data_IF_599161894273
#
_entry.id   IF_599161894273
#
_cell.length_a   1.000
_cell.length_b   1.000
_cell.length_c   1.000
_cell.angle_alpha   90.00
_cell.angle_beta   90.00
_cell.angle_gamma   90.00
#
_symmetry.space_group_name_H-M   'P 1'
#
loop_
_entity.id
_entity.type
_entity.pdbx_description
1 polymer ?
#
# COMPACT_ATOMS: atom_id res chain seq x y z
N UNK A 1 35.57 -2.93 35.19
CA UNK A 1 35.25 -4.18 34.37
C UNK A 1 34.02 -4.34 33.61
N UNK A 2 32.74 -3.77 34.68
CA UNK A 2 31.41 -3.49 34.37
C UNK A 2 30.95 -3.23 32.81
N UNK A 3 31.95 -1.61 33.02
CA UNK A 3 31.79 -0.81 31.51
C UNK A 3 32.32 -1.19 30.75
N UNK A 4 33.04 -2.32 30.60
CA UNK A 4 34.00 -2.74 29.44
C UNK A 4 32.73 -3.88 28.49
N UNK A 5 31.99 -4.27 29.35
CA UNK A 5 31.25 -5.27 29.16
C UNK A 5 29.65 -4.57 28.37
N UNK A 6 29.61 -3.56 29.11
CA UNK A 6 28.58 -2.90 28.49
C UNK A 6 28.49 -2.68 27.16
N UNK A 7 29.71 -2.00 26.92
CA UNK A 7 30.22 -1.32 25.79
C UNK A 7 29.86 -1.95 24.59
N UNK A 8 30.64 -3.94 24.94
CA UNK A 8 30.41 -4.76 23.96
C UNK A 8 29.38 -5.46 23.96
N UNK A 9 28.46 -4.99 24.86
CA UNK A 9 27.12 -5.53 24.36
C UNK A 9 26.12 -4.78 24.00
N UNK A 10 26.66 -3.28 23.67
CA UNK A 10 25.76 -2.18 23.17
C UNK A 10 26.16 -2.55 21.70
N UNK A 11 27.61 -2.51 21.14
CA UNK A 11 27.86 -2.39 19.66
C UNK A 11 27.80 -4.39 19.35
N UNK A 12 27.56 -5.34 20.06
CA UNK A 12 26.99 -6.54 19.55
C UNK A 12 25.68 -6.05 19.02
N UNK A 13 24.98 -5.61 19.73
CA UNK A 13 23.24 -5.41 19.71
C UNK A 13 23.16 -4.61 17.97
N UNK A 14 24.49 -3.47 18.08
CA UNK A 14 24.27 -2.52 16.79
C UNK A 14 24.60 -3.17 15.84
N UNK A 15 25.87 -3.77 15.97
CA UNK A 15 25.93 -5.02 14.42
C UNK A 15 24.91 -6.37 13.92
N UNK A 16 24.19 -6.84 15.24
CA UNK A 16 22.84 -7.36 14.50
C UNK A 16 22.07 -6.82 14.00
N UNK A 17 21.65 -5.18 14.26
CA UNK A 17 20.30 -4.56 13.75
C UNK A 17 21.13 -4.05 12.70
N UNK A 18 22.05 -4.16 12.15
CA UNK A 18 22.69 -3.76 10.74
C UNK A 18 22.32 -4.62 9.65
N UNK A 19 23.02 -5.86 10.29
CA UNK A 19 23.29 -7.02 9.27
C UNK A 19 22.05 -7.88 8.86
N UNK A 20 20.69 -7.40 10.04
CA UNK A 20 19.49 -8.40 9.73
C UNK A 20 18.87 -7.55 9.10
N UNK A 21 18.43 -8.12 7.90
CA UNK A 21 17.42 -7.50 6.80
C UNK A 21 15.69 -7.80 7.47
N UNK A 22 15.42 -6.42 8.17
CA UNK A 22 14.03 -6.68 8.88
C UNK A 22 12.93 -6.46 7.28
N UNK A 23 12.84 -7.68 6.76
CA UNK A 23 12.16 -7.84 6.21
C UNK A 23 10.92 -6.65 6.45
N UNK A 24 10.65 -5.41 6.08
CA UNK A 24 9.81 -4.19 5.97
C UNK A 24 8.77 -4.85 5.54
N UNK A 25 8.13 -5.92 6.02
CA UNK A 25 6.49 -5.82 4.74
C UNK A 25 5.57 -4.68 4.94
N UNK A 26 5.79 -3.76 4.23
CA UNK A 26 5.20 -3.06 3.88
C UNK A 26 3.43 -3.08 4.05
N UNK A 27 2.81 -1.92 4.73
CA UNK A 27 1.67 -2.47 5.73
C UNK A 27 1.07 -3.17 4.27
N UNK A 28 0.10 -3.86 4.13
CA UNK A 28 -0.63 -4.27 3.16
C UNK A 28 -1.33 -3.35 2.77
N UNK A 29 -1.86 -2.89 1.70
CA UNK A 29 -2.35 -2.13 0.53
C UNK A 29 -3.63 -2.59 1.26
N UNK A 30 -4.70 -1.69 0.34
CA UNK A 30 -5.82 -1.67 1.24
C UNK A 30 -6.73 -2.99 0.12
N UNK A 31 -7.09 -4.12 0.51
CA UNK A 31 -7.15 -5.54 -0.15
C UNK A 31 -9.05 -5.64 0.91
N UNK A 32 -9.09 -6.47 -0.89
CA UNK A 32 -10.14 -6.37 -0.57
C UNK A 32 -10.24 -7.99 -1.78
N UNK A 33 -10.93 -9.09 -0.99
CA UNK A 33 -10.50 -10.00 -1.80
C UNK A 33 -8.73 -10.38 -2.35
N UNK A 34 -8.88 -11.01 -3.64
CA UNK A 34 -7.53 -11.14 -3.92
C UNK A 34 -6.69 -10.23 -4.57
N UNK A 35 -7.10 -9.25 -4.52
CA UNK A 35 -6.83 -7.79 -5.12
C UNK A 35 -6.13 -6.93 -3.59
N UNK A 36 -4.94 -6.61 -4.00
CA UNK A 36 -4.70 -5.37 -3.04
C UNK A 36 -4.29 -3.76 -3.83
N UNK A 37 -4.33 -2.51 -2.94
CA UNK A 37 -3.98 -1.55 -3.54
C UNK A 37 -2.86 -1.15 -2.62
N UNK A 38 -1.34 -1.77 -3.18
CA UNK A 38 -0.05 -1.39 -2.90
C UNK A 38 0.11 -0.05 -2.75
N UNK A 39 -0.59 1.18 -3.44
CA UNK A 39 -0.23 2.56 -3.34
C UNK A 39 -1.55 3.08 -3.82
N UNK A 40 -1.99 4.57 -3.06
CA UNK A 40 -2.82 5.30 -3.35
C UNK A 40 -2.54 6.79 -2.88
N UNK A 41 -2.47 7.25 -4.50
CA UNK A 41 -2.09 8.79 -4.00
C UNK A 41 -3.46 9.44 -4.56
N UNK A 42 -3.11 10.83 -3.75
CA UNK A 42 -4.72 11.88 -4.62
C UNK A 42 -4.05 12.34 -5.61
N UNK A 43 -5.16 12.48 -6.79
CA UNK A 43 -4.37 13.34 -7.59
C UNK A 43 -4.45 15.16 -7.48
N UNK A 44 -3.25 15.42 -8.39
CA UNK A 44 -2.49 17.01 -8.69
C UNK A 44 -3.64 17.68 -8.90
N UNK A 45 -4.67 16.99 -9.51
CA UNK A 45 -5.46 17.87 -11.15
C UNK A 45 -6.76 18.38 -10.11
N UNK A 46 -7.44 16.99 -9.63
CA UNK A 46 -8.38 16.45 -8.93
C UNK A 46 -8.65 15.99 -7.72
N UNK A 47 -8.51 17.33 -6.74
CA UNK A 47 -8.87 16.83 -4.96
C UNK A 47 -9.55 14.96 -4.49
N UNK A 48 -10.94 14.81 -5.60
CA UNK A 48 -11.60 13.93 -5.53
C UNK A 48 -11.35 12.92 -6.54
N UNK A 49 -10.52 12.88 -7.13
CA UNK A 49 -9.57 11.70 -7.96
C UNK A 49 -8.34 10.96 -6.90
N UNK A 50 -8.85 9.86 -6.65
CA UNK A 50 -7.61 8.63 -6.04
C UNK A 50 -7.00 8.07 -7.22
N UNK A 51 -5.73 8.34 -7.22
CA UNK A 51 -4.51 7.30 -8.23
C UNK A 51 -4.07 6.11 -7.47
N UNK A 52 -4.40 4.55 -7.78
CA UNK A 52 -4.50 3.60 -7.02
C UNK A 52 -3.83 2.60 -8.00
N UNK A 53 -2.45 1.78 -7.45
CA UNK A 53 -1.83 0.70 -7.72
C UNK A 53 -1.98 -0.64 -6.94
N UNK A 54 -2.49 -0.62 -8.27
CA UNK A 54 -3.39 -2.57 -7.70
C UNK A 54 -2.44 -3.54 -8.26
N UNK A 55 -2.14 -4.81 -7.44
CA UNK A 55 -1.83 -6.14 -7.64
C UNK A 55 -2.90 -7.36 -6.95
N UNK A 56 -2.86 -8.17 -7.85
CA UNK A 56 -3.26 -9.51 -7.47
C UNK A 56 -2.80 -10.90 -7.00
N UNK A 57 -3.43 -11.74 -6.57
CA UNK A 57 -2.42 -13.25 -6.60
C UNK A 57 -1.97 -13.95 -7.37
N UNK A 58 -2.65 -13.68 -8.59
CA UNK A 58 -2.03 -13.95 -9.94
C UNK A 58 -0.88 -12.99 -10.36
N UNK A 59 -0.47 -12.13 -10.12
CA UNK A 59 1.03 -10.93 -10.02
C UNK A 59 0.65 -10.00 -11.41
N UNK A 60 -0.96 -10.00 -11.93
CA UNK A 60 -1.68 -8.56 -12.51
C UNK A 60 -1.24 -7.18 -11.77
N UNK A 61 -0.82 -6.50 -12.34
CA UNK A 61 -0.29 -5.32 -11.68
C UNK A 61 -0.83 -4.15 -12.42
N UNK A 62 -1.66 -3.32 -12.32
CA UNK A 62 -2.40 -2.03 -12.57
C UNK A 62 -2.33 -1.08 -12.04
N UNK A 63 -2.32 0.53 -12.58
CA UNK A 63 -2.35 1.80 -12.21
C UNK A 63 -3.99 2.17 -12.70
N UNK A 64 -4.63 2.15 -11.58
CA UNK A 64 -6.61 3.14 -11.91
C UNK A 64 -6.60 4.05 -11.19
N UNK A 65 -7.67 4.74 -11.83
CA UNK A 65 -8.21 6.45 -11.47
C UNK A 65 -9.52 6.14 -11.00
N UNK A 66 -9.41 6.21 -9.51
CA UNK A 66 -11.10 6.44 -9.06
C UNK A 66 -11.29 7.47 -8.81
N UNK A 67 -12.70 7.79 -9.40
CA UNK A 67 -13.58 8.88 -9.53
C UNK A 67 -14.16 9.09 -7.94
N UNK A 68 -13.99 9.41 -7.25
CA UNK A 68 -15.02 9.42 -5.49
C UNK A 68 -16.21 9.92 -6.20
N UNK A 69 -16.71 10.92 -6.47
CA UNK A 69 -17.71 11.54 -6.70
C UNK A 69 -18.75 10.31 -7.35
N UNK A 70 -18.42 9.75 -8.92
CA UNK A 70 -19.02 9.08 -9.17
C UNK A 70 -18.62 7.67 -9.15
N UNK A 71 -18.16 7.09 -7.89
CA UNK A 71 -18.09 5.54 -7.36
C UNK A 71 -17.71 5.18 -8.41
N UNK A 72 -16.61 5.40 -9.24
CA UNK A 72 -16.54 4.48 -10.89
C UNK A 72 -14.94 4.77 -10.83
N UNK A 73 -14.16 3.22 -11.02
CA UNK A 73 -12.80 3.28 -11.86
C UNK A 73 -12.57 3.85 -13.34
N UNK A 74 -11.55 3.80 -13.19
CA UNK A 74 -10.97 4.16 -14.78
C UNK A 74 -9.39 3.33 -14.68
N UNK A 75 -9.29 2.84 -15.95
CA UNK A 75 -10.18 2.28 -16.92
C UNK A 75 -11.38 1.39 -16.16
N UNK A 76 -12.82 0.99 -17.08
CA UNK A 76 -13.74 0.10 -16.52
C UNK A 76 -13.31 -1.43 -16.75
N UNK A 77 -12.37 -1.52 -17.40
CA UNK A 77 -11.61 -3.13 -17.92
C UNK A 77 -10.20 -3.20 -17.43
N UNK A 78 -10.06 -4.37 -17.31
CA UNK A 78 -8.26 -3.96 -17.44
C UNK A 78 -7.85 -5.72 -16.49
N UNK A 79 -6.12 -6.47 -16.44
CA UNK A 79 -6.12 -7.75 -15.81
C UNK A 79 -6.46 -7.97 -14.33
N UNK A 80 -6.78 -7.09 -13.52
CA UNK A 80 -7.23 -7.08 -12.56
C UNK A 80 -8.80 -6.63 -12.28
N UNK A 81 -9.46 -7.99 -11.38
CA UNK A 81 -10.75 -7.99 -11.36
C UNK A 81 -11.70 -6.64 -11.12
N UNK A 82 -12.16 -6.38 -11.91
CA UNK A 82 -13.12 -4.90 -11.01
C UNK A 82 -14.38 -4.48 -10.43
N UNK A 83 -14.64 -5.64 -9.83
CA UNK A 83 -15.23 -6.08 -8.33
C UNK A 83 -14.91 -5.54 -7.61
N UNK A 84 -13.68 -6.19 -7.28
CA UNK A 84 -12.87 -6.19 -5.78
C UNK A 84 -11.81 -4.49 -6.40
N UNK A 85 -11.65 -4.65 -7.51
CA UNK A 85 -10.73 -3.36 -7.38
C UNK A 85 -11.59 -1.84 -7.37
N UNK A 86 -12.98 -1.73 -7.53
CA UNK A 86 -13.86 -0.56 -7.19
C UNK A 86 -14.25 -0.91 -6.12
N UNK A 87 -14.82 -2.19 -5.32
CA UNK A 87 -14.81 -1.98 -3.87
C UNK A 87 -13.88 -1.16 -2.91
N UNK A 88 -12.18 -1.46 -3.38
CA UNK A 88 -11.14 -1.24 -3.10
C UNK A 88 -11.03 0.71 -3.12
N UNK A 89 -11.19 0.91 -4.45
CA UNK A 89 -11.76 2.14 -4.71
C UNK A 89 -12.81 3.36 -3.61
N UNK A 90 -14.03 2.47 -3.24
CA UNK A 90 -14.58 2.94 -2.96
C UNK A 90 -14.26 3.41 -1.36
N UNK A 91 -13.40 2.20 -0.38
CA UNK A 91 -13.40 2.31 0.64
C UNK A 91 -11.72 3.27 0.84
N UNK A 92 -11.28 3.09 -0.34
CA UNK A 92 -10.28 4.54 -0.06
C UNK A 92 -10.50 5.87 -0.37
N UNK A 93 -11.58 6.06 -1.14
CA UNK A 93 -12.18 7.57 -1.07
C UNK A 93 -13.22 7.72 0.44
N UNK A 94 -13.68 6.94 0.96
CA UNK A 94 -14.77 7.12 2.07
C UNK A 94 -13.12 7.58 3.38
N UNK A 95 -12.10 6.72 2.76
CA UNK A 95 -10.66 6.62 3.95
C UNK A 95 -9.91 8.09 3.68
N UNK A 96 -10.01 8.53 2.35
CA UNK A 96 -9.45 10.01 2.10
C UNK A 96 -10.65 10.99 2.44
N UNK A 97 -11.75 11.07 2.85
CA UNK A 97 -12.96 11.92 2.77
C UNK A 97 -13.52 12.43 1.48
N UNK A 98 -14.01 11.83 0.80
CA UNK A 98 -14.39 11.73 -0.61
C UNK A 98 -15.44 10.90 -0.66
N UNK A 99 -15.99 10.30 0.16
CA UNK A 99 -16.92 9.66 -0.02
C UNK A 99 -18.53 10.42 0.29
#
# INVERSE_FOLDING_TARGET
MIRAFSLAALVMGLMIGLVSPCAVIASPGLCTGPVCADDITRSAKNHWQLVLKLNDQLGHREKVVMNCRAGQLSPMSGPVDRAYATSIGRRACRLAGEG
#
